data_IF_287997052581
#
_entry.id   IF_287997052581
#
_cell.length_a   1.000
_cell.length_b   1.000
_cell.length_c   1.000
_cell.angle_alpha   90.00
_cell.angle_beta   90.00
_cell.angle_gamma   90.00
#
_symmetry.space_group_name_H-M   'P 1'
#
loop_
_entity.id
_entity.type
_entity.pdbx_description
1 polymer ?
#
# COMPACT_ATOMS: atom_id res chain seq x y z
N UNK A 1 -21.53 0.95 10.48
CA UNK A 1 -20.15 0.00 11.91
C UNK A 1 -20.14 -0.46 12.64
N UNK A 2 -20.62 -0.06 14.06
CA UNK A 2 -21.14 -0.39 15.10
C UNK A 2 -22.02 -1.54 15.56
N UNK A 3 -23.56 -1.47 14.45
CA UNK A 3 -24.56 -2.36 14.42
C UNK A 3 -24.15 -3.74 14.09
N UNK A 4 -23.49 -3.74 12.33
CA UNK A 4 -23.22 -4.46 11.54
C UNK A 4 -22.20 -5.56 12.11
N UNK A 5 -21.13 -4.45 13.18
CA UNK A 5 -20.54 -5.43 13.79
C UNK A 5 -21.10 -6.29 14.54
N UNK A 6 -21.83 -6.20 15.82
CA UNK A 6 -22.57 -6.39 16.63
C UNK A 6 -23.57 -7.72 16.09
N UNK A 7 -23.93 -8.08 15.04
CA UNK A 7 -24.63 -8.94 14.31
C UNK A 7 -23.34 -10.00 13.19
N UNK A 8 -22.21 -9.75 13.52
CA UNK A 8 -21.73 -10.28 13.05
C UNK A 8 -21.29 -11.55 13.46
N UNK A 9 -20.62 -13.10 12.62
CA UNK A 9 -20.23 -13.86 13.42
C UNK A 9 -18.71 -13.69 13.77
N UNK A 10 -18.10 -12.66 13.39
CA UNK A 10 -16.09 -12.62 13.94
C UNK A 10 -16.23 -11.15 13.12
N UNK A 11 -14.99 -11.12 12.95
CA UNK A 11 -13.64 -10.15 12.38
C UNK A 11 -13.18 -10.93 11.87
N UNK A 12 -12.65 -10.80 10.72
CA UNK A 12 -11.34 -11.01 9.88
C UNK A 12 -10.62 -9.86 9.62
N UNK A 13 -9.47 -9.71 10.27
CA UNK A 13 -8.58 -8.71 9.95
C UNK A 13 -7.16 -8.63 9.34
N UNK A 14 -7.02 -8.26 7.88
CA UNK A 14 -6.07 -7.95 7.59
C UNK A 14 -4.54 -7.25 7.87
N UNK A 15 -4.01 -8.02 9.39
CA UNK A 15 -3.02 -7.68 9.86
C UNK A 15 -2.14 -9.20 10.72
N UNK A 16 -1.45 -9.21 11.52
CA UNK A 16 -0.89 -10.52 12.45
C UNK A 16 -0.53 -10.02 13.08
N UNK A 17 -0.19 -10.96 14.12
CA UNK A 17 -0.07 -10.87 15.58
C UNK A 17 1.29 -10.12 15.94
N UNK A 18 2.34 -10.54 15.20
CA UNK A 18 3.27 -10.15 15.13
C UNK A 18 3.70 -8.59 15.08
N UNK A 19 2.97 -7.72 14.38
CA UNK A 19 2.85 -6.42 13.91
C UNK A 19 2.21 -5.83 15.00
N UNK A 20 1.41 -6.15 15.16
CA UNK A 20 0.47 -5.57 16.78
C UNK A 20 -0.66 -6.10 17.63
N UNK A 21 1.03 -6.53 18.57
CA UNK A 21 0.60 -7.80 19.59
C UNK A 21 -0.53 -6.96 20.76
N UNK A 22 -0.77 -6.35 20.69
CA UNK A 22 -1.50 -5.40 21.56
C UNK A 22 -2.91 -5.00 21.07
N UNK A 23 -3.60 -5.43 19.85
CA UNK A 23 -4.33 -5.21 19.06
C UNK A 23 -5.09 -7.11 18.96
N UNK A 24 -4.29 -8.03 18.66
CA UNK A 24 -4.32 -8.73 17.93
C UNK A 24 -5.47 -9.58 18.37
N UNK A 25 -5.07 -9.38 20.13
CA UNK A 25 -6.48 -10.30 21.07
C UNK A 25 -7.67 -9.02 21.30
N UNK A 26 -7.63 -7.87 21.10
CA UNK A 26 -8.34 -6.77 21.31
C UNK A 26 -9.83 -7.11 21.27
N UNK A 27 -10.26 -7.52 19.98
CA UNK A 27 -11.57 -7.79 19.64
C UNK A 27 -11.83 -9.50 20.53
N UNK A 28 -11.37 -9.92 21.20
CA UNK A 28 -11.69 -11.52 21.63
C UNK A 28 -11.41 -10.93 23.20
N UNK A 29 -10.57 -10.44 23.97
CA UNK A 29 -10.78 -9.85 25.02
C UNK A 29 -11.57 -9.24 26.06
N UNK A 30 -11.19 -7.78 24.44
CA UNK A 30 -12.28 -6.63 25.23
C UNK A 30 -13.61 -6.92 24.42
N UNK A 31 -13.74 -7.04 23.64
CA UNK A 31 -15.08 -7.17 22.60
C UNK A 31 -15.75 -8.36 23.05
N UNK A 32 -15.42 -9.75 23.47
CA UNK A 32 -15.95 -10.92 23.55
C UNK A 32 -15.93 -11.73 22.54
N UNK A 33 -15.66 -10.62 20.79
CA UNK A 33 -15.73 -11.50 19.91
C UNK A 33 -14.59 -11.88 18.59
N UNK A 34 -15.49 -12.94 18.28
CA UNK A 34 -13.91 -14.06 16.96
C UNK A 34 -13.48 -12.75 16.46
N UNK A 35 -12.08 -12.95 16.57
CA UNK A 35 -11.09 -12.42 15.23
C UNK A 35 -10.23 -13.55 14.55
N UNK A 36 -9.86 -12.94 13.56
CA UNK A 36 -9.08 -13.64 13.20
C UNK A 36 -7.77 -12.85 11.80
N UNK A 37 -6.88 -12.82 12.80
CA UNK A 37 -5.71 -12.32 11.98
C UNK A 37 -4.75 -12.71 10.97
N UNK A 38 -5.60 -12.34 9.49
CA UNK A 38 -4.83 -13.60 8.49
C UNK A 38 -3.78 -12.76 7.73
N UNK A 39 -3.41 -11.64 7.69
CA UNK A 39 -2.28 -10.86 6.86
C UNK A 39 -0.74 -11.51 6.79
N UNK A 40 -0.02 -10.27 5.98
CA UNK A 40 -0.59 -9.55 5.08
C UNK A 40 -0.92 -10.29 4.16
N UNK A 41 -2.28 -10.08 3.62
CA UNK A 41 -2.97 -10.50 2.17
C UNK A 41 -2.10 -9.90 1.24
N UNK A 42 -1.77 -9.08 1.35
CA UNK A 42 -0.98 -8.35 0.01
C UNK A 42 -0.18 -9.58 -0.11
N UNK A 43 1.17 -10.24 0.39
CA UNK A 43 1.95 -10.78 0.09
C UNK A 43 1.30 -12.40 -0.44
N UNK A 44 0.34 -13.08 -0.63
CA UNK A 44 -0.54 -13.86 -0.70
C UNK A 44 -0.95 -13.84 -2.57
N UNK A 45 -0.68 -12.33 -2.77
CA UNK A 45 -1.38 -12.56 -4.34
C UNK A 45 -0.51 -12.50 -5.27
N UNK A 46 0.34 -13.51 -5.95
CA UNK A 46 1.06 -14.18 -6.59
C UNK A 46 0.97 -13.43 -8.10
N UNK A 47 -0.42 -12.77 -8.52
CA UNK A 47 -0.80 -12.71 -9.70
C UNK A 47 0.00 -11.18 -10.21
N UNK A 48 0.49 -10.01 -8.86
CA UNK A 48 1.34 -9.18 -9.59
C UNK A 48 2.92 -9.02 -10.17
N UNK A 49 3.06 -10.32 -10.18
CA UNK A 49 4.23 -10.76 -10.64
C UNK A 49 4.31 -11.11 -12.12
N UNK A 50 2.55 -11.09 -13.12
CA UNK A 50 2.23 -10.89 -14.11
C UNK A 50 1.86 -9.88 -15.21
N UNK A 51 1.85 -8.82 -14.00
CA UNK A 51 1.39 -7.06 -14.77
C UNK A 51 2.50 -6.27 -14.69
N UNK A 52 3.72 -6.83 -14.66
CA UNK A 52 4.61 -6.31 -15.61
C UNK A 52 5.05 -5.89 -16.36
N UNK A 53 4.48 -6.40 -17.37
CA UNK A 53 4.45 -5.88 -19.08
C UNK A 53 3.83 -4.38 -19.13
N UNK A 54 3.74 -3.36 -18.47
CA UNK A 54 2.78 -2.11 -18.67
C UNK A 54 3.12 -1.25 -18.22
N UNK A 55 5.09 -0.87 -17.26
CA UNK A 55 5.19 0.47 -17.56
C UNK A 55 6.45 0.41 -16.20
N UNK A 56 7.50 -0.65 -15.80
CA UNK A 56 8.06 -0.46 -14.66
C UNK A 56 9.71 -0.26 -15.53
N UNK A 57 10.28 0.51 -16.18
CA UNK A 57 11.75 0.66 -16.84
C UNK A 57 12.18 1.91 -16.16
N UNK A 58 11.32 2.64 -14.39
CA UNK A 58 12.39 3.73 -14.37
C UNK A 58 13.18 3.46 -12.65
N UNK A 59 13.06 2.45 -12.29
CA UNK A 59 13.78 1.86 -11.02
C UNK A 59 14.82 0.88 -11.17
N UNK A 60 15.20 0.24 -11.95
CA UNK A 60 15.51 -0.94 -12.22
C UNK A 60 17.21 -0.42 -12.44
N UNK A 61 17.25 0.79 -12.60
CA UNK A 61 19.04 0.96 -12.63
C UNK A 61 19.51 2.45 -11.54
N UNK A 62 18.29 2.26 -10.29
CA UNK A 62 18.93 2.93 -8.91
C UNK A 62 19.15 1.96 -7.99
N UNK A 63 20.10 2.57 -7.54
CA UNK A 63 20.93 2.29 -6.34
C UNK A 63 19.73 2.31 -5.46
N UNK A 64 20.01 0.37 -4.62
CA UNK A 64 19.12 0.37 -3.12
C UNK A 64 18.91 1.66 -2.30
N UNK A 65 17.55 2.06 -1.52
CA UNK A 65 16.88 3.02 -0.81
C UNK A 65 17.63 4.37 -1.05
N UNK A 66 17.60 4.61 -2.76
CA UNK A 66 17.62 6.02 -3.04
C UNK A 66 16.76 6.53 -3.94
N UNK A 67 15.56 5.89 -4.00
CA UNK A 67 14.58 6.52 -4.42
C UNK A 67 13.88 6.16 -3.48
N UNK A 68 12.56 8.05 -3.26
CA UNK A 68 11.59 7.79 -2.54
C UNK A 68 10.53 7.23 -3.42
N UNK A 69 9.41 6.95 -2.99
CA UNK A 69 8.02 6.71 -3.39
C UNK A 69 7.11 7.16 -2.80
N UNK A 70 6.44 7.98 -3.37
CA UNK A 70 5.46 9.54 -2.97
C UNK A 70 3.65 8.73 -3.65
N UNK A 71 3.01 8.18 -2.76
CA UNK A 71 1.65 8.44 -3.47
C UNK A 71 0.68 8.28 -2.42
N UNK A 72 -0.61 8.99 -1.91
CA UNK A 72 -1.37 9.28 -1.22
C UNK A 72 -2.91 8.32 -0.87
N UNK A 73 -2.74 7.49 -1.62
CA UNK A 73 -3.65 6.27 -1.69
C UNK A 73 -4.77 7.14 -3.22
N UNK A 74 -5.90 5.98 -2.62
CA UNK A 74 -7.24 6.38 -4.07
C UNK A 74 -7.79 7.32 -3.45
N UNK A 75 -7.76 8.14 -2.08
CA UNK A 75 -9.19 8.60 -1.83
C UNK A 75 -8.49 10.29 -1.09
N UNK A 76 -6.82 10.35 -1.27
CA UNK A 76 -6.58 11.77 -0.99
C UNK A 76 -6.78 12.75 -2.22
N UNK A 77 -7.04 13.80 -2.43
CA UNK A 77 -7.17 14.68 -3.48
C UNK A 77 -6.61 15.96 -3.26
N UNK A 78 -5.35 17.02 -3.46
CA UNK A 78 -4.83 17.77 -3.11
C UNK A 78 -5.47 19.19 -3.80
N UNK A 79 -5.43 20.16 -3.47
CA UNK A 79 -5.09 21.28 -3.70
C UNK A 79 -4.05 21.88 -4.69
N UNK A 80 -4.15 22.53 -5.32
CA UNK A 80 -2.76 22.85 -6.72
C UNK A 80 -1.49 23.44 -5.39
N UNK A 81 -1.85 24.29 -4.69
CA UNK A 81 -0.93 24.74 -3.80
C UNK A 81 -0.20 23.71 -2.95
N UNK A 82 -1.03 22.91 -2.69
CA UNK A 82 -0.79 21.72 -2.07
C UNK A 82 0.65 21.12 -2.96
N UNK A 83 0.49 20.67 -4.06
CA UNK A 83 1.05 20.14 -5.02
C UNK A 83 2.06 20.93 -5.21
N UNK A 84 2.10 21.78 -5.40
CA UNK A 84 2.85 22.52 -5.71
C UNK A 84 4.47 22.54 -4.60
N UNK A 85 3.82 23.10 -3.29
CA UNK A 85 4.92 23.17 -2.16
C UNK A 85 5.26 21.20 -1.65
N UNK A 86 4.62 20.13 -1.94
CA UNK A 86 5.57 18.93 -2.78
C UNK A 86 6.28 18.97 -3.88
N UNK A 87 6.08 19.85 -4.75
CA UNK A 87 7.02 19.79 -5.73
C UNK A 87 8.22 20.57 -5.16
N UNK A 88 8.49 21.88 -4.62
CA UNK A 88 9.25 22.82 -4.32
C UNK A 88 9.98 21.56 -3.10
N UNK A 89 9.23 21.16 -2.23
CA UNK A 89 10.06 20.53 -1.30
C UNK A 89 10.84 18.92 -2.18
N UNK A 90 10.50 18.16 -3.37
CA UNK A 90 11.21 17.34 -4.09
C UNK A 90 12.43 18.08 -4.74
N UNK A 91 12.11 19.18 -5.45
CA UNK A 91 12.98 19.64 -5.78
C UNK A 91 14.11 20.03 -5.06
N UNK A 92 14.17 20.91 -3.84
CA UNK A 92 14.81 21.18 -2.87
C UNK A 92 15.85 19.65 -1.85
N UNK A 93 15.23 19.11 -1.84
CA UNK A 93 15.32 17.81 -1.70
C UNK A 93 16.36 16.86 -2.78
N UNK A 94 16.24 17.26 -3.68
CA UNK A 94 17.30 17.20 -4.80
C UNK A 94 18.02 15.41 -4.99
N UNK A 95 17.17 14.22 -4.57
CA UNK A 95 17.37 12.67 -4.49
C UNK A 95 16.11 12.56 -5.30
N UNK A 96 16.71 11.31 -5.61
CA UNK A 96 15.83 10.37 -6.79
C UNK A 96 14.01 10.01 -6.15
N UNK A 97 12.97 10.44 -6.65
CA UNK A 97 11.61 10.22 -6.73
C UNK A 97 10.76 9.32 -7.26
N UNK A 98 9.88 8.75 -7.07
CA UNK A 98 8.61 8.68 -7.81
C UNK A 98 7.36 9.26 -7.41
N UNK A 99 7.12 10.03 -7.78
CA UNK A 99 5.67 10.77 -7.29
C UNK A 99 4.19 10.42 -8.23
N UNK A 100 3.30 9.42 -7.51
CA UNK A 100 2.47 9.24 -8.02
C UNK A 100 1.37 10.30 -7.93
N UNK A 101 0.56 11.47 -8.91
CA UNK A 101 -0.23 12.19 -8.53
C UNK A 101 -1.80 12.06 -8.88
N UNK A 102 -2.59 12.19 -8.15
CA UNK A 102 -4.11 11.74 -8.80
C UNK A 102 -4.75 13.39 -8.93
N UNK A 103 -5.24 13.93 -9.66
CA UNK A 103 -6.22 14.87 -10.06
C UNK A 103 -7.46 14.17 -10.55
N UNK A 104 -8.78 14.43 -10.02
CA UNK A 104 -10.01 14.37 -10.61
C UNK A 104 -10.08 14.43 -12.28
N UNK A 105 -10.41 14.20 -13.05
CA UNK A 105 -10.47 14.20 -14.57
C UNK A 105 -11.83 15.62 -14.55
N UNK A 106 -13.04 14.96 -13.95
CA UNK A 106 -14.03 15.89 -13.81
C UNK A 106 -13.71 17.65 -13.69
N UNK A 107 -12.16 17.60 -13.22
CA UNK A 107 -11.77 18.86 -12.69
C UNK A 107 -10.82 19.95 -13.62
N UNK A 108 -10.91 18.46 -14.65
CA UNK A 108 -10.03 19.25 -15.61
C UNK A 108 -10.91 19.83 -16.71
N UNK A 109 -10.78 20.96 -17.32
CA UNK A 109 -11.13 21.45 -19.10
C UNK A 109 -10.05 20.80 -19.55
N UNK A 110 -10.50 20.02 -20.60
CA UNK A 110 -9.52 19.37 -21.96
C UNK A 110 -8.75 20.58 -22.52
N UNK A 111 -8.32 21.66 -22.17
CA UNK A 111 -6.58 21.91 -22.70
C UNK A 111 -5.98 21.42 -22.24
N UNK A 112 -4.76 21.21 -22.63
CA UNK A 112 -3.48 21.05 -22.75
C UNK A 112 -2.41 22.21 -21.79
N UNK A 113 -3.59 23.08 -21.06
CA UNK A 113 -2.98 24.64 -20.45
C UNK A 113 -1.89 23.70 -19.55
N UNK A 114 -0.92 24.53 -19.53
CA UNK A 114 0.34 24.28 -18.72
C UNK A 114 -0.16 23.44 -17.19
N UNK A 115 -0.02 22.32 -16.61
CA UNK A 115 -0.24 21.64 -15.46
C UNK A 115 -0.42 22.61 -14.19
N UNK A 116 -1.12 23.77 -13.58
CA UNK A 116 -1.31 24.80 -12.84
C UNK A 116 -0.72 24.69 -10.96
N UNK A 117 -1.00 22.82 -10.93
CA UNK A 117 0.01 22.23 -10.15
C UNK A 117 1.18 22.18 -9.90
N UNK A 118 1.84 22.40 -10.97
CA UNK A 118 3.16 22.20 -11.06
C UNK A 118 4.29 23.42 -11.13
N UNK A 119 5.32 23.58 -10.04
CA UNK A 119 6.43 24.89 -10.58
C UNK A 119 6.73 24.54 -12.40
N UNK A 120 6.65 25.72 -13.08
CA UNK A 120 6.93 25.99 -14.26
C UNK A 120 8.66 24.96 -14.62
N UNK A 121 8.72 24.82 -15.55
CA UNK A 121 9.83 23.45 -15.59
C UNK A 121 10.16 22.39 -14.90
N UNK A 122 9.43 22.02 -13.42
CA UNK A 122 10.02 21.09 -12.74
C UNK A 122 10.54 19.98 -13.31
N UNK A 123 9.71 19.59 -14.18
CA UNK A 123 9.96 18.05 -14.64
C UNK A 123 10.98 18.49 -15.60
N UNK A 124 11.63 19.68 -16.14
CA UNK A 124 12.99 19.36 -17.16
C UNK A 124 14.22 19.49 -15.97
N UNK A 125 13.84 20.29 -15.02
CA UNK A 125 14.81 20.53 -13.30
C UNK A 125 14.99 19.27 -13.14
N UNK A 126 13.98 18.45 -12.52
CA UNK A 126 14.06 16.77 -12.46
C UNK A 126 14.10 15.72 -13.09
N UNK A 127 14.37 15.89 -14.42
CA UNK A 127 14.09 14.95 -15.56
C UNK A 127 15.04 13.89 -15.13
N UNK A 128 16.48 13.74 -14.85
CA UNK A 128 16.98 13.06 -14.44
C UNK A 128 16.75 12.14 -12.82
N UNK A 129 16.39 12.79 -12.11
CA UNK A 129 15.52 12.02 -10.81
C UNK A 129 14.44 11.47 -10.04
N UNK A 130 14.05 12.75 -10.61
CA UNK A 130 12.30 12.43 -10.45
C UNK A 130 11.69 11.62 -11.93
N UNK A 131 10.34 10.62 -11.48
CA UNK A 131 9.18 10.25 -12.30
C UNK A 131 8.29 10.78 -11.52
N UNK A 132 7.17 11.55 -12.54
CA UNK A 132 5.87 11.65 -12.21
C UNK A 132 4.51 10.72 -13.16
N UNK A 133 3.76 9.78 -12.12
CA UNK A 133 2.85 8.98 -12.92
C UNK A 133 1.37 10.05 -12.61
N UNK A 134 0.75 9.58 -13.27
CA UNK A 134 -0.46 10.56 -13.48
C UNK A 134 -1.29 9.70 -13.01
N UNK A 135 -1.85 9.69 -12.33
CA UNK A 135 -3.29 8.60 -12.26
C UNK A 135 -2.71 7.16 -11.18
N UNK A 136 -3.12 6.35 -12.10
CA UNK A 136 -2.43 5.02 -11.33
C UNK A 136 -1.59 4.44 -11.72
N UNK A 137 -0.71 3.79 -10.39
CA UNK A 137 0.97 3.30 -10.25
C UNK A 137 0.63 1.59 -10.21
N UNK A 138 1.35 0.95 -10.37
CA UNK A 138 1.98 -0.51 -9.96
C UNK A 138 2.57 -0.27 -8.58
N UNK A 139 1.63 -0.11 -7.82
CA UNK A 139 2.03 0.20 -5.97
C UNK A 139 2.96 -0.69 -5.90
N UNK A 140 2.55 -2.29 -5.66
CA UNK A 140 3.28 -3.38 -5.61
C UNK A 140 4.43 -4.00 -6.29
N UNK A 141 4.39 -3.74 -7.33
CA UNK A 141 6.05 -3.70 -8.13
C UNK A 141 6.81 -2.64 -7.86
N UNK A 142 6.29 -1.51 -7.39
CA UNK A 142 7.42 -0.11 -7.61
C UNK A 142 8.06 -0.48 -5.97
N UNK A 143 6.48 -1.04 -5.37
CA UNK A 143 7.10 -1.21 -3.69
C UNK A 143 8.05 -2.23 -3.16
N UNK A 144 8.20 -3.55 -4.59
CA UNK A 144 8.94 -4.83 -4.02
C UNK A 144 10.28 -4.71 -4.86
N UNK A 145 10.50 -3.45 -5.05
CA UNK A 145 12.25 -2.94 -5.22
C UNK A 145 12.81 -3.35 -3.90
N UNK A 146 14.38 -3.18 -4.51
CA UNK A 146 14.80 -3.68 -2.77
C UNK A 146 15.23 -2.48 -2.01
N UNK A 147 15.02 -2.47 -1.02
CA UNK A 147 14.24 -1.25 0.33
C UNK A 147 15.28 -2.48 1.72
N UNK A 148 16.10 -1.91 1.89
CA UNK A 148 16.70 -2.51 3.70
C UNK A 148 15.82 -2.59 4.62
N UNK A 149 15.78 -1.03 4.67
CA UNK A 149 14.78 -0.60 5.32
C UNK A 149 13.96 -1.41 6.53
N UNK A 150 12.82 -1.76 5.56
CA UNK A 150 11.73 -2.92 6.38
C UNK A 150 12.34 -4.16 5.93
N UNK A 151 13.47 -4.81 5.89
CA UNK A 151 13.77 -6.03 5.64
C UNK A 151 13.09 -7.07 6.99
N UNK A 152 13.72 -6.72 7.75
CA UNK A 152 12.83 -7.31 9.28
C UNK A 152 11.38 -7.54 9.16
N UNK A 153 10.71 -6.03 8.99
CA UNK A 153 9.29 -6.33 8.90
C UNK A 153 8.78 -7.11 7.76
N UNK A 154 9.25 -7.28 6.70
CA UNK A 154 9.14 -8.11 5.26
C UNK A 154 9.27 -9.53 6.09
N UNK A 155 10.27 -9.62 6.61
CA UNK A 155 10.86 -11.04 7.26
C UNK A 155 9.80 -11.71 8.12
N UNK A 156 9.42 -10.45 8.86
CA UNK A 156 8.34 -10.92 10.31
C UNK A 156 7.15 -11.53 9.76
N UNK A 157 6.32 -10.58 8.24
CA UNK A 157 5.12 -10.81 7.63
C UNK A 157 5.49 -12.22 6.98
N UNK A 158 6.61 -12.52 6.32
CA UNK A 158 6.73 -13.94 5.79
C UNK A 158 6.15 -14.64 6.72
N UNK A 159 6.99 -14.88 7.83
CA UNK A 159 6.68 -16.07 8.86
C UNK A 159 5.42 -16.08 9.83
N UNK A 160 4.83 -15.09 9.27
CA UNK A 160 3.47 -15.00 9.65
C UNK A 160 2.75 -15.80 9.09
N UNK A 161 2.79 -15.74 7.78
CA UNK A 161 1.72 -16.38 6.27
C UNK A 161 2.55 -17.82 6.14
N UNK A 162 3.79 -18.06 6.20
CA UNK A 162 3.94 -19.43 6.22
C UNK A 162 3.48 -20.50 7.18
N UNK A 163 3.61 -22.24 6.49
CA UNK A 163 2.78 -22.92 7.45
C UNK A 163 3.51 -23.13 9.03
N UNK A 164 2.60 -23.40 9.87
CA UNK A 164 2.79 -22.85 11.58
C UNK A 164 2.98 -21.35 11.80
N UNK A 165 2.78 -20.25 10.68
CA UNK A 165 2.65 -19.21 11.38
C UNK A 165 1.28 -18.47 11.65
N UNK A 166 1.54 -17.43 12.00
CA UNK A 166 0.09 -17.16 13.19
C UNK A 166 -1.03 -16.85 12.37
N UNK A 167 -0.37 -16.58 11.31
CA UNK A 167 -1.71 -15.58 9.91
C UNK A 167 -2.38 -16.76 9.63
N UNK A 168 -1.40 -17.95 9.21
CA UNK A 168 -1.32 -19.25 8.73
C UNK A 168 -2.46 -19.83 9.54
N UNK A 169 -2.11 -20.19 11.08
CA UNK A 169 -2.91 -20.55 12.13
C UNK A 169 -3.90 -20.39 12.10
N UNK A 170 -4.19 -18.84 12.67
CA UNK A 170 -5.64 -18.37 12.34
C UNK A 170 -6.52 -18.18 10.99
N UNK A 171 -6.06 -18.67 9.57
CA UNK A 171 -6.94 -19.24 8.62
C UNK A 171 -7.51 -20.13 8.69
N UNK A 172 -6.60 -21.04 8.89
CA UNK A 172 -6.71 -22.82 9.38
C UNK A 172 -7.83 -22.91 10.82
N UNK A 173 -7.98 -22.39 11.52
CA UNK A 173 -8.77 -22.09 12.48
C UNK A 173 -10.45 -21.59 12.10
N UNK A 174 -10.40 -20.75 11.05
CA UNK A 174 -11.40 -20.00 10.34
C UNK A 174 -11.78 -20.97 9.89
N UNK A 175 -11.04 -21.55 8.53
CA UNK A 175 -11.57 -22.69 7.84
C UNK A 175 -12.10 -23.91 8.95
N UNK A 176 -11.71 -24.39 9.45
CA UNK A 176 -12.03 -25.17 10.20
C UNK A 176 -13.37 -25.41 10.90
N UNK A 177 -13.66 -23.83 11.17
CA UNK A 177 -14.88 -23.57 12.45
C UNK A 177 -16.20 -23.63 11.59
N UNK A 178 -15.82 -22.58 10.02
CA UNK A 178 -16.85 -22.56 8.51
C UNK A 178 -17.51 -24.25 8.69
N UNK A 179 -16.21 -25.91 8.28
CA UNK A 179 -16.69 -26.49 8.07
C UNK A 179 -17.54 -27.44 8.79
N UNK A 180 -16.64 -27.07 10.17
CA UNK A 180 -17.69 -27.60 11.31
C UNK A 180 -19.33 -27.07 11.70
N UNK A 181 -19.52 -25.99 11.09
CA UNK A 181 -20.99 -25.16 10.74
C UNK A 181 -21.60 -26.08 9.75
N UNK A 182 -21.21 -26.36 8.31
CA UNK A 182 -21.59 -26.62 6.82
C UNK A 182 -22.23 -27.81 7.48
N UNK A 183 -21.64 -29.08 8.76
CA UNK A 183 -22.37 -30.11 8.68
C UNK A 183 -23.69 -29.83 9.72
N UNK A 184 -24.20 -28.80 10.04
CA UNK A 184 -25.39 -28.45 10.82
C UNK A 184 -26.59 -27.79 9.44
#
# INVERSE_FOLDING_TARGET
MAESEGKSYGVIVNSFRELEPNYADFYRDELGRRNWAIGPVSLSNRRSEEKAGRGGRGTESKEPDSVIYICFGSLADFADSQLKEIAAALESWGGSFIWVVRKDPRTESESESEEEWLPVGFEDRTAEKGLIIRGWAPQILILDHEARKAKELREMARMAIEEGGSSHSSLSDLIDELKQRSHV
#
